data_IF_271379308743
#
_entry.id   IF_271379308743
#
_cell.length_a   1.000
_cell.length_b   1.000
_cell.length_c   1.000
_cell.angle_alpha   90.00
_cell.angle_beta   90.00
_cell.angle_gamma   90.00
#
_symmetry.space_group_name_H-M   'P 1'
#
loop_
_entity.id
_entity.type
_entity.pdbx_description
1 polymer ?
#
# COMPACT_ATOMS: atom_id res chain seq x y z
N UNK A 1 0.79 19.14 -14.25
CA UNK A 1 1.04 17.75 -13.31
C UNK A 1 2.54 17.58 -13.94
N UNK A 2 2.93 17.53 -15.12
CA UNK A 2 4.08 17.35 -15.38
C UNK A 2 5.18 17.24 -14.81
N UNK A 3 5.29 18.96 -15.03
CA UNK A 3 6.19 20.19 -14.51
C UNK A 3 6.43 19.68 -12.98
N UNK A 4 5.50 19.44 -12.26
CA UNK A 4 5.66 19.24 -10.56
C UNK A 4 6.34 17.41 -10.61
N UNK A 5 6.44 16.95 -10.88
CA UNK A 5 6.95 15.49 -11.22
C UNK A 5 8.31 15.53 -11.80
N UNK A 6 8.51 16.65 -12.38
CA UNK A 6 9.67 16.87 -12.89
C UNK A 6 10.64 17.68 -11.58
N UNK A 7 10.22 18.51 -11.19
CA UNK A 7 11.00 19.49 -10.00
C UNK A 7 10.98 18.41 -8.28
N UNK A 8 9.89 17.57 -8.94
CA UNK A 8 10.35 16.18 -7.81
C UNK A 8 11.55 15.57 -7.53
N UNK A 9 11.62 15.36 -8.75
CA UNK A 9 12.60 14.21 -9.37
C UNK A 9 13.73 14.77 -9.28
N UNK A 10 14.12 16.45 -9.75
CA UNK A 10 15.26 17.38 -9.11
C UNK A 10 15.46 17.56 -8.26
N UNK A 11 14.11 17.43 -7.21
CA UNK A 11 15.01 17.86 -5.76
C UNK A 11 15.41 15.92 -5.25
N UNK A 12 14.84 15.42 -5.53
CA UNK A 12 15.13 13.71 -5.44
C UNK A 12 16.78 13.42 -5.81
N UNK A 13 16.48 14.40 -7.33
CA UNK A 13 18.06 13.69 -7.36
C UNK A 13 19.43 14.62 -7.15
N UNK A 14 19.37 16.16 -6.68
CA UNK A 14 20.11 16.72 -6.08
C UNK A 14 20.03 17.85 -6.88
N UNK A 15 19.39 18.11 -7.73
CA UNK A 15 19.69 18.93 -8.79
C UNK A 15 19.39 20.56 -8.30
N UNK A 16 17.83 20.13 -7.84
CA UNK A 16 17.02 21.79 -7.02
C UNK A 16 17.42 21.65 -5.30
N UNK A 17 17.80 22.56 -5.10
CA UNK A 17 18.00 22.73 -3.52
C UNK A 17 16.66 23.33 -3.38
N UNK A 18 16.03 23.34 -2.22
CA UNK A 18 15.01 23.71 -1.37
C UNK A 18 15.50 24.81 -0.34
N UNK A 19 15.74 26.03 -0.53
CA UNK A 19 16.55 26.80 0.87
C UNK A 19 15.57 26.24 2.28
N UNK A 20 15.91 26.58 2.95
CA UNK A 20 15.69 26.33 4.03
C UNK A 20 15.00 24.86 4.91
N UNK A 21 15.11 23.81 3.78
CA UNK A 21 14.89 22.37 4.10
C UNK A 21 16.17 21.56 3.58
N UNK A 22 16.47 20.96 4.77
CA UNK A 22 17.11 19.85 4.96
C UNK A 22 17.01 18.30 4.71
N UNK A 23 16.74 17.87 3.54
CA UNK A 23 16.26 16.35 3.62
C UNK A 23 17.23 15.34 3.83
N UNK A 24 16.61 14.44 4.85
CA UNK A 24 17.24 13.20 5.53
C UNK A 24 17.08 11.86 4.37
N UNK A 25 18.12 11.33 4.83
CA UNK A 25 17.72 9.89 3.82
C UNK A 25 15.94 9.32 4.02
N UNK A 26 15.91 9.04 5.21
CA UNK A 26 14.24 8.52 4.99
C UNK A 26 13.26 9.48 3.74
N UNK A 27 13.86 10.83 3.58
CA UNK A 27 12.97 11.65 2.57
C UNK A 27 13.07 11.62 0.91
N UNK A 28 14.52 11.26 1.02
CA UNK A 28 15.28 11.02 -0.50
C UNK A 28 14.27 8.81 -0.55
N UNK A 29 14.20 8.02 0.17
CA UNK A 29 13.56 7.12 -0.07
C UNK A 29 12.08 7.22 -0.16
N UNK A 30 11.42 8.07 0.62
CA UNK A 30 10.37 8.68 0.44
C UNK A 30 9.94 8.89 -0.86
N UNK A 31 10.46 9.94 -1.18
CA UNK A 31 10.60 10.72 -2.53
C UNK A 31 11.06 9.49 -3.52
N UNK A 32 11.75 9.11 -3.59
CA UNK A 32 11.80 8.01 -4.92
C UNK A 32 10.36 6.89 -4.68
N UNK A 33 9.86 6.16 -3.83
CA UNK A 33 8.70 5.60 -3.69
C UNK A 33 7.51 6.53 -4.59
N UNK A 34 7.79 7.54 -3.76
CA UNK A 34 6.33 8.76 -4.46
C UNK A 34 6.76 8.78 -5.85
N UNK A 35 7.41 9.01 -6.71
CA UNK A 35 7.96 8.63 -7.98
C UNK A 35 7.87 7.69 -8.88
N UNK A 36 8.17 6.83 -7.77
CA UNK A 36 7.85 5.04 -8.73
C UNK A 36 6.56 5.00 -8.62
N UNK A 37 5.31 4.87 -7.43
CA UNK A 37 3.62 4.90 -7.90
C UNK A 37 3.36 5.81 -8.63
N UNK A 38 4.05 6.82 -9.19
CA UNK A 38 3.13 7.59 -10.51
C UNK A 38 4.05 7.32 -11.37
N UNK A 39 4.78 6.14 -12.00
CA UNK A 39 5.25 5.99 -12.81
C UNK A 39 5.79 6.67 -13.95
N UNK A 40 6.80 7.64 -13.07
CA UNK A 40 7.53 8.83 -14.02
C UNK A 40 8.71 7.71 -14.93
N UNK A 41 8.90 8.55 -15.88
CA UNK A 41 10.01 7.94 -16.80
C UNK A 41 11.42 7.34 -16.07
N UNK A 42 11.75 6.22 -16.02
CA UNK A 42 12.52 5.91 -15.52
C UNK A 42 12.82 5.89 -13.77
N UNK A 43 11.22 5.20 -13.55
CA UNK A 43 11.13 4.96 -11.67
C UNK A 43 12.05 3.50 -11.99
N UNK A 44 12.37 2.50 -12.61
CA UNK A 44 13.06 1.49 -11.80
C UNK A 44 14.37 1.59 -11.52
N UNK A 45 15.16 2.68 -12.09
CA UNK A 45 16.79 3.49 -12.43
C UNK A 45 16.74 3.99 -11.27
N UNK A 46 15.16 5.28 -10.89
CA UNK A 46 15.00 5.75 -9.33
C UNK A 46 15.05 4.95 -8.17
N UNK A 47 14.39 3.93 -8.21
CA UNK A 47 14.20 2.87 -7.12
C UNK A 47 16.08 2.26 -6.78
N UNK A 48 16.27 1.98 -7.64
CA UNK A 48 17.72 0.98 -7.90
C UNK A 48 18.70 1.87 -7.59
N UNK A 49 18.94 3.14 -7.75
CA UNK A 49 19.83 4.21 -7.28
C UNK A 49 19.33 4.51 -5.84
N UNK A 50 17.80 4.93 -5.06
CA UNK A 50 17.69 5.02 -3.84
C UNK A 50 18.32 4.09 -3.54
N UNK A 51 18.02 2.55 -3.42
CA UNK A 51 18.76 1.62 -2.70
C UNK A 51 20.24 1.68 -2.90
N UNK A 52 20.75 1.86 -3.72
CA UNK A 52 22.13 1.86 -3.99
C UNK A 52 22.93 3.31 -2.93
N UNK A 53 22.15 4.19 -2.59
CA UNK A 53 22.76 5.83 -1.85
C UNK A 53 21.99 5.09 -0.59
N UNK A 54 21.18 4.40 -0.01
CA UNK A 54 20.75 4.24 1.01
C UNK A 54 21.99 3.30 2.37
N UNK A 55 22.91 4.14 2.84
CA UNK A 55 23.30 3.62 3.78
C UNK A 55 23.02 3.02 5.00
N UNK A 56 21.88 3.49 5.39
CA UNK A 56 21.40 2.09 6.71
C UNK A 56 20.53 0.81 5.79
N UNK A 57 21.21 -0.29 6.32
CA UNK A 57 20.97 -1.24 5.87
C UNK A 57 19.85 -1.95 6.21
N UNK A 58 19.02 -2.05 7.42
CA UNK A 58 17.17 -1.61 7.73
C UNK A 58 16.33 -1.10 6.36
N UNK A 59 16.92 0.51 6.33
CA UNK A 59 16.17 1.49 5.33
C UNK A 59 16.65 1.02 3.88
N UNK A 60 17.45 -0.12 3.53
CA UNK A 60 17.85 -0.52 2.40
C UNK A 60 16.74 -1.34 1.99
N UNK A 61 16.82 -2.47 3.03
CA UNK A 61 16.26 -3.94 3.04
C UNK A 61 15.05 -3.81 2.92
N UNK A 62 14.43 -2.74 3.59
CA UNK A 62 13.02 -2.47 3.52
C UNK A 62 12.39 -1.87 2.30
N UNK A 63 13.24 -0.37 1.63
CA UNK A 63 13.07 -0.54 0.50
C UNK A 63 12.87 -1.14 -1.19
N UNK A 64 13.81 -2.47 -0.27
CA UNK A 64 14.07 -3.46 -1.53
C UNK A 64 12.91 -4.34 -1.19
N UNK A 65 12.15 -4.77 -0.31
CA UNK A 65 11.33 -5.61 0.08
C UNK A 65 9.85 -4.78 -0.36
N UNK A 66 9.87 -3.33 -0.15
CA UNK A 66 8.61 -2.70 -1.08
C UNK A 66 8.45 -2.63 -3.03
N UNK A 67 9.91 -2.24 -3.16
CA UNK A 67 10.27 -2.32 -4.69
C UNK A 67 9.10 -3.12 -5.19
N UNK A 68 8.93 -4.27 -5.15
CA UNK A 68 7.74 -4.92 -6.29
C UNK A 68 6.84 -4.20 -6.02
N UNK A 69 6.17 -4.02 -4.86
CA UNK A 69 5.07 -2.92 -4.84
C UNK A 69 4.90 -1.73 -5.71
N UNK A 70 5.92 -1.18 -6.02
CA UNK A 70 6.02 0.33 -6.39
C UNK A 70 6.03 -0.40 -8.04
N UNK A 71 6.05 -1.47 -8.63
CA UNK A 71 6.54 -1.71 -9.74
C UNK A 71 5.22 -1.07 -10.97
N UNK A 72 5.69 -0.61 -12.23
CA UNK A 72 5.17 -0.14 -13.26
C UNK A 72 4.17 -1.50 -13.87
N UNK A 73 4.67 -2.37 -13.68
CA UNK A 73 3.43 -3.73 -14.23
C UNK A 73 2.94 -4.42 -13.06
N UNK A 74 1.75 -4.90 -13.57
CA UNK A 74 0.45 -5.14 -12.85
C UNK A 74 1.14 -6.66 -12.30
N UNK A 75 1.75 -7.44 -13.38
CA UNK A 75 1.75 -8.80 -13.13
C UNK A 75 2.63 -9.23 -12.33
N UNK A 76 3.74 -8.64 -11.63
CA UNK A 76 4.77 -8.13 -10.63
C UNK A 76 4.26 -7.78 -9.50
N UNK A 77 3.25 -6.93 -9.15
CA UNK A 77 2.71 -6.16 -8.35
C UNK A 77 1.92 -7.70 -7.93
N UNK A 78 0.74 -8.23 -8.66
CA UNK A 78 0.42 -9.28 -8.62
C UNK A 78 0.71 -10.38 -7.71
N UNK A 79 2.04 -10.99 -8.28
CA UNK A 79 3.18 -11.77 -7.76
C UNK A 79 3.27 -11.44 -6.31
N UNK A 80 3.57 -10.52 -6.26
CA UNK A 80 4.03 -9.68 -4.48
C UNK A 80 3.19 -9.79 -4.10
N UNK A 81 1.71 -9.29 -3.85
CA UNK A 81 0.73 -9.40 -3.19
C UNK A 81 0.69 -11.17 -2.49
N UNK A 82 0.24 -12.31 -4.01
CA UNK A 82 0.30 -13.56 -3.57
C UNK A 82 1.42 -13.58 -2.52
N UNK A 83 2.54 -14.01 -2.85
CA UNK A 83 3.43 -14.13 -1.74
C UNK A 83 3.20 -14.22 -0.46
N UNK A 84 2.93 -12.62 -0.24
CA UNK A 84 2.06 -12.42 1.03
C UNK A 84 0.92 -13.50 1.92
N UNK A 85 0.49 -14.57 0.86
CA UNK A 85 -0.18 -15.56 1.53
C UNK A 85 0.93 -16.38 2.88
N UNK A 86 2.36 -16.21 2.07
CA UNK A 86 2.72 -16.99 3.05
C UNK A 86 3.24 -16.06 4.30
N UNK A 87 2.91 -16.24 5.33
CA UNK A 87 3.64 -16.11 6.83
C UNK A 87 5.00 -15.71 6.87
N UNK A 88 6.04 -16.16 6.44
CA UNK A 88 7.05 -16.14 6.43
C UNK A 88 7.06 -14.46 5.39
N UNK A 89 6.97 -14.54 4.66
CA UNK A 89 6.89 -13.20 3.67
C UNK A 89 5.82 -11.97 4.45
N UNK A 90 5.57 -11.78 6.20
CA UNK A 90 4.72 -11.13 6.53
C UNK A 90 5.75 -10.99 8.01
N UNK A 91 6.85 -11.31 8.04
CA UNK A 91 7.18 -11.22 9.39
C UNK A 91 7.65 -9.55 9.97
N UNK A 92 7.99 -8.97 8.90
CA UNK A 92 7.99 -7.97 8.59
C UNK A 92 7.15 -6.77 8.78
N UNK A 93 6.32 -6.90 9.82
CA UNK A 93 5.41 -6.25 9.71
C UNK A 93 4.95 -4.74 8.97
N UNK A 94 5.66 -3.74 9.40
CA UNK A 94 5.85 -2.60 9.29
C UNK A 94 6.26 -2.02 7.34
N UNK A 95 7.27 -3.04 6.75
CA UNK A 95 7.30 -3.06 5.61
C UNK A 95 6.22 -3.89 4.36
N UNK A 96 5.76 -4.46 5.36
CA UNK A 96 4.26 -5.65 4.53
C UNK A 96 3.32 -4.15 4.85
N UNK A 97 3.16 -3.09 5.86
CA UNK A 97 2.19 -2.41 5.55
C UNK A 97 2.11 -1.63 4.61
N UNK A 98 3.35 -1.09 4.38
CA UNK A 98 4.10 -0.23 3.53
C UNK A 98 3.81 -0.57 1.95
N UNK A 99 4.29 -1.63 2.11
CA UNK A 99 3.77 -2.18 0.57
C UNK A 99 2.31 -2.50 0.00
N UNK A 100 1.51 -3.37 1.13
CA UNK A 100 0.18 -3.54 0.70
C UNK A 100 -0.82 -1.92 0.88
N UNK A 101 -0.21 -0.90 1.00
CA UNK A 101 -0.53 0.42 1.08
C UNK A 101 -0.41 1.26 -0.06
N UNK A 102 1.40 0.60 -1.01
CA UNK A 102 1.26 1.19 -2.24
C UNK A 102 0.88 0.23 -2.99
N UNK A 103 0.72 -0.97 -3.01
CA UNK A 103 -0.27 -1.50 -4.04
C UNK A 103 -1.71 -1.58 -3.63
N UNK A 104 -2.68 -0.70 -2.83
CA UNK A 104 -3.76 -0.42 -2.67
C UNK A 104 -3.85 1.13 -2.24
N UNK A 105 -2.62 1.74 -3.36
CA UNK A 105 -2.36 3.57 -3.16
C UNK A 105 -3.83 4.10 -4.18
N UNK A 106 -4.50 5.16 -3.69
CA UNK A 106 -5.24 6.05 -4.39
C UNK A 106 -5.18 6.18 -5.76
N UNK A 107 -3.81 6.24 -6.41
CA UNK A 107 -3.29 5.85 -7.68
C UNK A 107 -4.10 4.70 -8.70
N UNK A 108 -3.99 3.21 -7.98
CA UNK A 108 -3.86 2.60 -8.27
C UNK A 108 -5.26 1.39 -7.70
N UNK A 109 -6.43 2.03 -6.89
CA UNK A 109 -7.76 1.59 -6.46
C UNK A 109 -8.44 0.68 -7.88
N UNK A 110 -8.39 1.09 -8.79
CA UNK A 110 -9.17 0.23 -10.05
C UNK A 110 -8.61 -0.80 -9.98
N UNK A 111 -7.12 -1.30 -10.25
CA UNK A 111 -6.35 -2.04 -9.92
C UNK A 111 -6.24 -3.37 -8.97
N UNK A 112 -6.11 -2.47 -7.49
CA UNK A 112 -6.38 -2.77 -6.33
C UNK A 112 -7.34 -4.14 -5.90
N UNK A 113 -8.83 -3.25 -6.52
CA UNK A 113 -9.99 -3.29 -6.10
C UNK A 113 -10.37 -4.97 -5.93
N UNK A 114 -9.97 -5.74 -7.02
CA UNK A 114 -10.25 -7.48 -7.18
C UNK A 114 -9.14 -8.26 -5.46
N UNK A 115 -8.28 -7.18 -5.16
CA UNK A 115 -7.24 -7.91 -4.32
C UNK A 115 -8.51 -7.59 -2.81
N UNK A 116 -8.88 -6.59 -2.24
CA UNK A 116 -9.58 -6.54 -1.23
C UNK A 116 -10.26 -7.50 -0.97
N UNK A 117 -10.83 -8.99 -1.35
CA UNK A 117 -11.29 -9.98 -0.78
C UNK A 117 -10.31 -10.63 -0.89
N UNK A 118 -9.15 -10.93 -0.98
CA UNK A 118 -7.98 -11.50 -0.99
C UNK A 118 -7.35 -11.02 0.20
N UNK A 119 -7.45 -9.63 0.81
CA UNK A 119 -6.30 -9.61 1.73
C UNK A 119 -7.14 -9.68 2.65
N UNK A 120 -8.72 -9.61 2.90
CA UNK A 120 -9.62 -10.18 3.91
C UNK A 120 -9.89 -10.94 4.20
N UNK A 121 -9.39 -12.34 3.50
CA UNK A 121 -9.40 -13.96 3.92
C UNK A 121 -8.11 -13.94 4.32
N UNK A 122 -6.75 -13.16 4.30
CA UNK A 122 -5.75 -13.30 4.48
C UNK A 122 -5.85 -12.98 6.46
N UNK A 123 -6.86 -12.18 6.92
CA UNK A 123 -7.02 -11.49 8.42
C UNK A 123 -6.73 -12.41 9.25
N UNK A 124 -8.22 -13.61 8.65
CA UNK A 124 -7.57 -14.37 10.44
C UNK A 124 -6.19 -15.23 10.74
N UNK A 125 -5.31 -15.85 9.58
CA UNK A 125 -4.41 -15.46 9.72
C UNK A 125 -2.99 -14.98 10.38
N UNK A 126 -3.51 -13.63 10.05
CA UNK A 126 -2.44 -12.08 10.33
C UNK A 126 -2.66 -11.99 11.92
N UNK A 127 -4.10 -12.63 12.13
CA UNK A 127 -4.37 -12.17 13.51
C UNK A 127 -3.81 -13.67 14.75
N UNK A 128 -3.38 -14.23 14.04
CA UNK A 128 -3.24 -15.44 14.46
C UNK A 128 -1.05 -15.33 14.70
N UNK A 129 -0.86 -14.66 13.86
CA UNK A 129 0.49 -14.65 13.51
C UNK A 129 1.45 -13.59 13.62
N UNK A 130 0.61 -12.83 13.54
CA UNK A 130 1.02 -11.20 13.84
C UNK A 130 0.44 -10.64 15.37
N UNK A 131 1.30 -9.33 15.24
CA UNK A 131 1.16 -8.24 16.34
C UNK A 131 -0.86 -8.12 16.36
N UNK A 132 -1.19 -7.56 17.75
CA UNK A 132 -2.55 -7.48 17.99
C UNK A 132 -2.60 -6.54 17.17
N UNK A 133 -2.35 -5.41 17.11
CA UNK A 133 -2.36 -4.19 15.68
C UNK A 133 -2.51 -4.69 14.66
N UNK A 134 -1.65 -5.62 14.02
CA UNK A 134 -1.92 -6.03 12.59
C UNK A 134 -3.03 -5.96 11.64
N UNK A 135 -3.53 -6.85 12.56
CA UNK A 135 -5.16 -7.43 11.43
C UNK A 135 -6.03 -5.98 11.02
N UNK A 136 -5.83 -5.01 11.82
CA UNK A 136 -6.51 -3.07 11.49
C UNK A 136 -5.48 -2.72 10.80
N UNK A 137 -4.28 -2.55 10.82
CA UNK A 137 -3.47 -1.97 10.35
C UNK A 137 -3.12 -2.36 8.91
N UNK A 138 -3.45 -3.48 8.70
CA UNK A 138 -3.38 -4.70 7.34
C UNK A 138 -4.69 -4.06 6.72
N UNK A 139 -6.01 -4.10 7.10
CA UNK A 139 -7.17 -3.66 7.02
C UNK A 139 -7.51 -2.07 6.25
N UNK A 140 -7.16 -1.32 7.23
CA UNK A 140 -6.63 0.04 6.57
C UNK A 140 -5.80 0.25 5.63
N UNK A 141 -4.11 -0.20 5.61
CA UNK A 141 -3.65 0.04 4.31
C UNK A 141 -4.43 -0.61 3.08
N UNK A 142 -5.26 -1.96 3.24
CA UNK A 142 -6.08 -2.13 2.08
C UNK A 142 -6.91 -1.66 1.43
N UNK A 143 -7.22 -0.83 2.69
CA UNK A 143 -8.88 -0.26 2.54
C UNK A 143 -8.65 1.21 1.73
N UNK A 144 -8.01 2.01 2.63
CA UNK A 144 -7.53 3.59 2.85
C UNK A 144 -7.55 3.84 1.10
N UNK A 145 -7.25 3.62 0.31
CA UNK A 145 -6.94 4.28 -0.88
C UNK A 145 -8.53 3.96 -2.18
N UNK A 146 -8.96 2.81 -1.41
CA UNK A 146 -10.86 2.79 -2.19
C UNK A 146 -11.74 3.83 -1.50
N UNK A 147 -13.00 4.15 -2.70
CA UNK A 147 -13.69 4.87 -2.34
C UNK A 147 -14.57 4.23 -3.86
N UNK A 148 -15.08 3.66 -4.67
CA UNK A 148 -15.94 3.57 -5.31
C UNK A 148 -16.92 2.58 -4.39
N UNK A 149 -17.97 2.60 -5.28
CA UNK A 149 -18.99 1.57 -4.88
C UNK A 149 -18.82 0.15 -4.99
N UNK A 150 -18.37 -0.20 -6.01
CA UNK A 150 -17.59 -1.73 -5.53
C UNK A 150 -16.86 -2.22 -5.19
N UNK A 151 -15.69 -1.43 -5.18
CA UNK A 151 -14.91 -2.02 -3.57
C UNK A 151 -15.23 -1.66 -2.57
N UNK A 152 -16.46 -0.68 -2.43
CA UNK A 152 -17.51 -1.06 -1.26
C UNK A 152 -18.34 -2.53 -1.01
N UNK A 153 -18.79 -2.52 -2.04
CA UNK A 153 -19.82 -3.71 -2.45
C UNK A 153 -18.89 -5.22 -2.32
N UNK A 154 -17.07 -5.37 -2.13
CA UNK A 154 -16.63 -6.32 -1.75
C UNK A 154 -16.20 -6.41 -0.71
N UNK A 155 -16.68 -5.51 0.41
CA UNK A 155 -16.34 -5.53 1.72
C UNK A 155 -17.64 -6.06 2.29
N UNK A 156 -18.59 -5.24 1.34
CA UNK A 156 -19.93 -5.82 2.10
C UNK A 156 -20.27 -7.45 1.62
N UNK A 157 -20.20 -7.72 0.54
CA UNK A 157 -20.58 -9.09 0.28
C UNK A 157 -19.39 -10.24 1.65
N UNK A 158 -17.90 -10.15 1.43
CA UNK A 158 -17.28 -11.01 2.01
C UNK A 158 -17.92 -10.55 3.67
N UNK A 159 -18.42 -9.35 4.71
CA UNK A 159 -19.14 -9.53 5.58
C UNK A 159 -20.29 -10.04 5.59
N UNK A 160 -21.00 -10.13 4.49
CA UNK A 160 -22.32 -11.23 4.49
C UNK A 160 -22.07 -12.28 4.52
N UNK A 161 -20.76 -12.98 3.65
CA UNK A 161 -20.25 -14.63 3.60
C UNK A 161 -19.86 -14.89 4.82
N UNK A 162 -19.81 -14.28 6.13
CA UNK A 162 -18.68 -14.88 6.58
C UNK A 162 -19.76 -15.62 7.68
N UNK A 163 -19.05 -16.98 7.86
CA UNK A 163 -19.53 -17.84 8.73
C UNK A 163 -20.31 -17.01 10.47
N UNK A 164 -21.87 -18.16 10.90
CA UNK A 164 -21.86 -17.13 12.18
C UNK A 164 -21.27 -17.10 13.14
N UNK A 165 -20.21 -18.54 13.22
CA UNK A 165 -19.24 -18.52 14.32
C UNK A 165 -17.56 -17.63 14.54
N UNK A 166 -17.85 -17.33 12.84
CA UNK A 166 -16.72 -15.98 12.27
C UNK A 166 -16.37 -14.94 13.98
N UNK A 167 -15.23 -14.26 14.09
CA UNK A 167 -14.67 -13.88 15.28
C UNK A 167 -15.06 -12.34 15.00
N UNK A 168 -15.80 -12.01 15.61
CA UNK A 168 -16.50 -10.43 16.04
C UNK A 168 -15.45 -9.27 16.19
N UNK A 169 -14.26 -10.01 16.74
CA UNK A 169 -13.89 -8.88 16.79
C UNK A 169 -12.85 -8.45 15.25
N UNK A 170 -12.72 -9.52 14.19
CA UNK A 170 -12.31 -9.19 13.11
C UNK A 170 -13.45 -8.82 12.33
N UNK A 171 -14.77 -9.15 12.37
CA UNK A 171 -16.11 -8.13 11.93
C UNK A 171 -15.21 -6.70 12.05
N UNK A 172 -15.68 -6.54 13.51
CA UNK A 172 -15.35 -4.96 13.90
C UNK A 172 -14.28 -4.30 13.34
N UNK A 173 -12.81 -4.99 13.12
CA UNK A 173 -11.62 -4.40 12.48
C UNK A 173 -12.43 -3.99 10.95
N UNK A 174 -13.00 -4.95 10.16
CA UNK A 174 -13.67 -4.61 8.84
C UNK A 174 -14.49 -3.34 8.93
N UNK A 175 -15.17 -3.33 9.50
CA UNK A 175 -16.51 -2.65 9.63
C UNK A 175 -15.68 -1.30 9.87
N UNK A 176 -15.16 -0.92 11.20
CA UNK A 176 -14.21 0.28 11.29
C UNK A 176 -13.11 0.44 10.04
N UNK A 177 -12.34 -0.38 9.78
CA UNK A 177 -11.45 0.39 8.28
C UNK A 177 -12.04 0.81 7.22
N UNK A 178 -13.30 0.20 7.09
CA UNK A 178 -14.46 0.20 5.69
C UNK A 178 -15.70 1.54 5.70
N UNK A 179 -14.96 2.24 7.22
CA UNK A 179 -16.10 3.33 7.19
C UNK A 179 -15.94 4.51 6.46
N UNK A 180 -14.57 5.05 6.20
CA UNK A 180 -14.71 6.02 5.73
C UNK A 180 -14.91 5.93 4.30
N UNK A 181 -14.66 4.69 3.82
CA UNK A 181 -15.11 3.84 2.05
C UNK A 181 -16.45 4.05 1.63
N UNK A 182 -17.03 3.18 2.95
CA UNK A 182 -18.66 3.04 2.68
C UNK A 182 -19.24 5.00 2.89
N UNK A 183 -18.44 6.09 3.65
CA UNK A 183 -19.41 6.94 3.57
C UNK A 183 -18.97 7.10 2.55
N UNK A 184 -17.74 7.10 1.64
CA UNK A 184 -17.18 7.99 0.06
C UNK A 184 -18.04 7.21 -0.59
N UNK A 185 -18.34 6.20 -1.01
CA UNK A 185 -18.61 5.47 -1.86
C UNK A 185 -20.34 5.94 -2.20
N UNK A 186 -20.66 5.94 -1.67
CA UNK A 186 -22.38 6.66 -1.24
C UNK A 186 -22.39 8.29 -1.70
N UNK A 187 -21.08 8.97 -1.94
CA UNK A 187 -21.15 10.63 -2.54
C UNK A 187 -20.96 10.06 -3.87
N UNK A 188 -20.57 9.16 -4.87
CA UNK A 188 -20.03 8.80 -6.35
C UNK A 188 -21.24 8.10 -6.57
N UNK A 189 -21.97 7.81 -5.79
CA UNK A 189 -23.87 6.85 -6.87
C UNK A 189 -24.27 8.24 -7.46
N UNK A 190 -24.19 8.05 -8.50
CA UNK A 190 -25.76 8.84 -9.45
C UNK A 190 -26.76 8.47 -8.67
N UNK A 191 -27.70 9.56 -8.25
CA UNK A 191 -28.92 9.49 -8.10
C UNK A 191 -29.99 9.06 -9.07
#
# INVERSE_FOLDING_TARGET
>A
MPATLAWLEEVWNGTRVVPGLTLAEPDYITLAMELAVREVPGWQAILKRQSARTENPDRRAQLEFVMPALSADPAGRLAFFMSLADVRNRSREAWVLQAVGYLHHPLRAAWAEPLITPALELLQEIQQTGDIFFPKRWTDATLRGHRSPAAAGRVRSFLEELPENYQERLRRVMLSSADDLFRASRLREPQ
#
